data_IF_241848598311
#
_entry.id   IF_241848598311
#
_cell.length_a   1.000
_cell.length_b   1.000
_cell.length_c   1.000
_cell.angle_alpha   90.00
_cell.angle_beta   90.00
_cell.angle_gamma   90.00
#
_symmetry.space_group_name_H-M   'P 1'
#
loop_
_entity.id
_entity.type
_entity.pdbx_description
1 polymer ?
#
# COMPACT_ATOMS: atom_id res chain seq x y z
N UNK A 1 16.50 1.90 -21.93
CA UNK A 1 17.94 1.82 -21.07
C UNK A 1 17.62 2.92 -19.94
N UNK A 2 17.49 2.91 -18.72
CA UNK A 2 17.88 4.21 -17.93
C UNK A 2 18.97 4.27 -17.20
N UNK A 3 19.21 5.54 -17.76
CA UNK A 3 20.52 5.80 -17.44
C UNK A 3 20.70 6.75 -15.79
N UNK A 4 22.05 6.31 -15.00
CA UNK A 4 22.05 7.22 -14.03
C UNK A 4 21.57 9.16 -14.64
N UNK A 5 20.51 9.77 -13.96
CA UNK A 5 20.39 11.15 -14.48
C UNK A 5 20.82 12.15 -13.52
N UNK A 6 20.63 11.96 -12.12
CA UNK A 6 20.97 12.26 -10.52
C UNK A 6 22.72 12.45 -10.25
N UNK A 7 23.39 13.53 -9.77
CA UNK A 7 24.45 13.75 -9.30
C UNK A 7 24.39 13.21 -7.81
N UNK A 8 25.42 12.73 -7.28
CA UNK A 8 25.40 12.06 -5.92
C UNK A 8 24.83 13.04 -4.77
N UNK A 9 25.03 14.30 -4.98
CA UNK A 9 24.16 15.65 -4.22
C UNK A 9 22.60 15.39 -4.07
N UNK A 10 22.62 15.64 -5.57
CA UNK A 10 20.95 15.44 -5.68
C UNK A 10 20.38 13.97 -5.01
N UNK A 11 21.12 12.96 -5.52
CA UNK A 11 20.65 11.87 -4.57
C UNK A 11 20.38 11.18 -3.47
N UNK A 12 21.76 11.52 -2.62
CA UNK A 12 21.89 11.37 -1.15
C UNK A 12 21.32 12.34 0.02
N UNK A 13 21.64 13.94 -0.75
CA UNK A 13 21.22 15.02 -0.16
C UNK A 13 20.20 15.72 -0.62
N UNK A 14 19.20 15.11 -1.68
CA UNK A 14 18.62 15.87 -2.41
C UNK A 14 18.21 17.56 -2.90
N UNK A 15 19.91 18.03 -2.67
CA UNK A 15 20.49 19.10 -3.50
C UNK A 15 20.82 19.18 -4.17
N UNK A 16 20.27 20.56 -4.86
CA UNK A 16 20.38 20.90 -6.52
C UNK A 16 21.27 22.49 -6.11
N UNK A 17 22.90 23.03 -6.97
CA UNK A 17 23.02 24.47 -7.29
C UNK A 17 22.51 25.00 -8.01
N UNK A 18 22.13 26.11 -8.17
CA UNK A 18 21.94 27.02 -8.79
C UNK A 18 23.04 28.49 -9.34
N UNK A 19 22.92 28.43 -10.44
CA UNK A 19 23.94 29.83 -10.41
C UNK A 19 23.12 31.28 -9.79
N UNK A 20 24.45 32.22 -8.96
CA UNK A 20 24.01 33.43 -8.71
C UNK A 20 22.64 34.30 -8.91
N UNK A 21 21.97 34.47 -8.70
CA UNK A 21 20.95 35.77 -8.89
C UNK A 21 21.45 37.36 -8.75
N UNK A 22 21.16 38.16 -9.89
CA UNK A 22 21.72 39.59 -9.75
C UNK A 22 20.36 40.23 -10.27
N UNK A 23 19.15 40.68 -9.10
CA UNK A 23 17.91 41.44 -9.09
C UNK A 23 17.37 40.65 -10.04
N UNK A 24 17.14 39.24 -10.28
CA UNK A 24 16.36 37.97 -10.80
C UNK A 24 14.77 38.69 -10.35
N UNK A 25 13.94 39.15 -11.48
CA UNK A 25 12.11 38.85 -11.30
C UNK A 25 11.89 37.71 -11.43
N UNK A 26 11.45 36.74 -10.42
CA UNK A 26 10.64 35.25 -10.34
C UNK A 26 11.29 34.65 -10.79
N UNK A 27 12.81 34.37 -10.33
CA UNK A 27 13.21 33.05 -10.42
C UNK A 27 13.11 32.24 -10.81
N UNK A 28 12.99 31.42 -12.02
CA UNK A 28 12.75 30.29 -12.09
C UNK A 28 14.19 28.95 -12.03
N UNK A 29 13.77 27.63 -11.16
CA UNK A 29 14.85 26.94 -10.77
C UNK A 29 14.39 25.47 -11.76
N UNK A 30 14.98 25.15 -12.87
CA UNK A 30 14.70 23.87 -13.87
C UNK A 30 15.55 22.83 -12.35
N UNK A 31 15.17 21.80 -11.93
CA UNK A 31 15.52 20.44 -10.49
C UNK A 31 15.48 19.54 -11.64
N UNK A 32 16.25 19.03 -11.75
CA UNK A 32 16.80 17.54 -12.54
C UNK A 32 16.51 16.61 -11.03
N UNK A 33 15.88 16.60 -10.41
CA UNK A 33 15.55 15.29 -9.37
C UNK A 33 14.71 14.56 -10.11
N UNK A 34 14.43 12.83 -9.90
CA UNK A 34 13.66 11.77 -9.82
C UNK A 34 12.42 11.54 -9.19
N UNK A 35 12.65 12.39 -7.90
CA UNK A 35 11.29 12.96 -7.41
C UNK A 35 10.85 14.43 -7.63
N UNK A 36 9.92 14.06 -8.00
CA UNK A 36 8.32 15.35 -8.40
C UNK A 36 8.29 16.43 -7.52
N UNK A 37 8.82 17.59 -7.67
CA UNK A 37 8.31 18.67 -6.59
C UNK A 37 6.92 19.33 -6.49
N UNK A 38 6.23 19.49 -5.81
CA UNK A 38 5.09 19.46 -5.01
C UNK A 38 5.38 21.07 -4.11
N UNK A 39 4.64 22.03 -4.29
CA UNK A 39 4.87 22.95 -3.85
C UNK A 39 2.89 23.07 -3.10
N UNK A 40 3.14 23.80 -1.45
CA UNK A 40 2.46 24.06 -0.88
C UNK A 40 1.16 25.19 -1.43
N UNK A 41 1.54 25.66 -2.35
CA UNK A 41 1.10 27.44 -2.86
C UNK A 41 1.04 27.12 -4.68
N UNK A 42 -0.04 27.32 -4.64
CA UNK A 42 -0.37 27.92 -6.48
C UNK A 42 0.53 29.16 -6.98
N UNK A 43 0.28 29.49 -8.04
CA UNK A 43 1.16 31.05 -8.76
C UNK A 43 0.40 32.15 -8.28
N UNK A 44 -0.88 32.35 -7.55
CA UNK A 44 -1.43 33.02 -7.14
C UNK A 44 -1.19 33.45 -5.31
N UNK A 45 -1.02 32.44 -4.98
CA UNK A 45 -0.29 32.28 -3.24
C UNK A 45 -1.36 31.59 -2.78
N UNK A 46 -2.67 30.89 -3.14
CA UNK A 46 -3.59 30.20 -2.36
C UNK A 46 -2.70 28.73 -2.11
N UNK A 47 -3.26 28.53 -1.19
CA UNK A 47 -2.85 26.76 -0.38
C UNK A 47 -3.33 25.83 -0.61
N UNK A 48 -2.47 25.30 -1.80
CA UNK A 48 -3.01 24.03 -2.55
C UNK A 48 -2.54 22.70 -1.66
N UNK A 49 -1.84 22.93 -0.83
CA UNK A 49 -1.46 21.54 -0.07
C UNK A 49 -0.60 21.62 0.94
N UNK A 50 -1.06 21.04 2.25
CA UNK A 50 -0.44 21.14 3.99
C UNK A 50 0.90 21.86 3.94
N UNK A 51 2.23 20.90 2.96
CA UNK A 51 3.45 21.67 2.87
C UNK A 51 4.12 21.22 1.44
N UNK A 52 5.26 22.44 1.11
CA UNK A 52 5.95 22.20 0.03
C UNK A 52 6.85 20.54 -0.13
N UNK A 53 7.82 19.94 -0.57
CA UNK A 53 8.29 18.77 -0.49
C UNK A 53 9.81 19.34 -0.23
N UNK A 54 10.16 20.69 -0.80
CA UNK A 54 11.25 21.12 -0.97
C UNK A 54 11.21 22.37 -0.18
N UNK A 55 12.75 22.66 0.46
CA UNK A 55 13.14 24.28 0.69
C UNK A 55 13.92 24.86 -0.39
N UNK A 56 14.18 26.52 -0.88
CA UNK A 56 14.98 27.01 -1.40
C UNK A 56 15.87 27.77 -0.24
N UNK A 57 16.78 27.60 -0.12
CA UNK A 57 18.06 28.23 0.24
C UNK A 57 18.50 29.50 -0.70
N UNK A 58 18.80 30.53 -0.02
CA UNK A 58 19.56 31.69 -0.80
C UNK A 58 20.92 32.59 0.40
N UNK A 59 22.01 32.49 0.13
CA UNK A 59 22.63 32.59 0.90
C UNK A 59 22.66 31.69 2.43
N UNK A 60 22.06 30.60 2.37
CA UNK A 60 22.29 29.67 3.26
C UNK A 60 20.83 30.03 4.43
N UNK A 61 19.89 30.62 3.69
CA UNK A 61 18.18 31.36 4.50
C UNK A 61 17.54 30.37 3.67
N UNK A 62 16.51 30.43 4.78
CA UNK A 62 15.66 29.27 3.90
C UNK A 62 14.17 30.13 3.37
N UNK A 63 14.00 30.18 2.31
CA UNK A 63 12.77 30.90 2.26
C UNK A 63 11.37 30.25 2.58
N UNK A 64 10.32 31.17 2.53
CA UNK A 64 9.09 30.91 2.93
C UNK A 64 8.51 30.12 1.72
N UNK A 65 7.75 28.99 2.26
CA UNK A 65 7.21 28.06 1.01
C UNK A 65 5.75 29.03 1.10
N UNK A 66 5.07 30.08 0.90
CA UNK A 66 3.96 30.75 0.30
C UNK A 66 5.03 31.86 -0.90
N UNK A 67 6.77 32.03 -0.73
CA UNK A 67 6.94 32.87 -1.91
C UNK A 67 7.25 31.80 -3.02
N UNK A 68 7.01 30.27 -2.65
CA UNK A 68 7.64 29.44 -3.90
C UNK A 68 6.13 28.51 -4.82
N UNK A 69 6.11 28.59 -5.74
CA UNK A 69 5.32 27.69 -6.26
C UNK A 69 5.69 26.57 -7.47
N UNK A 70 5.11 25.57 -7.47
CA UNK A 70 5.97 24.34 -8.99
C UNK A 70 5.38 25.49 -10.56
N UNK A 71 5.57 25.86 -11.37
CA UNK A 71 4.99 26.48 -12.14
C UNK A 71 5.35 24.95 -13.29
N UNK A 72 5.69 23.77 -13.26
CA UNK A 72 5.63 22.94 -14.31
C UNK A 72 6.12 21.58 -13.34
N UNK A 73 5.40 20.81 -13.43
CA UNK A 73 5.18 19.38 -12.51
C UNK A 73 5.82 18.51 -13.25
N UNK A 74 6.01 18.89 -14.65
CA UNK A 74 6.35 17.24 -15.43
C UNK A 74 8.01 17.59 -15.50
N UNK A 75 8.73 18.86 -15.47
CA UNK A 75 9.96 19.70 -15.42
C UNK A 75 10.64 20.02 -14.45
N UNK A 76 9.63 19.61 -12.95
CA UNK A 76 10.23 19.81 -11.71
C UNK A 76 10.95 21.50 -11.83
N UNK A 77 9.63 22.24 -12.31
CA UNK A 77 10.25 23.72 -12.38
C UNK A 77 9.35 24.06 -11.12
N UNK A 78 10.34 24.82 -10.19
CA UNK A 78 9.74 25.77 -9.32
C UNK A 78 10.18 26.99 -9.53
N UNK A 79 9.13 28.12 -9.39
CA UNK A 79 9.48 29.54 -9.48
C UNK A 79 9.71 30.47 -8.15
N UNK A 80 9.85 31.50 -8.04
CA UNK A 80 9.49 31.76 -6.59
C UNK A 80 9.01 33.40 -7.02
N UNK A 81 7.91 33.77 -6.05
CA UNK A 81 7.44 34.96 -6.32
C UNK A 81 8.18 36.04 -5.24
N UNK A 82 8.71 37.39 -6.53
CA UNK A 82 9.64 38.62 -6.00
C UNK A 82 10.87 38.55 -6.79
N UNK A 83 11.33 39.93 -6.28
CA UNK A 83 12.66 40.03 -6.79
C UNK A 83 13.85 39.45 -5.95
N UNK A 84 15.04 38.75 -6.47
CA UNK A 84 15.91 38.10 -5.53
C UNK A 84 17.47 38.02 -5.88
N UNK A 85 18.51 38.71 -4.94
CA UNK A 85 19.53 38.72 -5.55
C UNK A 85 20.18 37.91 -4.26
N UNK A 86 21.27 37.22 -4.72
CA UNK A 86 21.95 36.01 -3.72
C UNK A 86 23.07 34.87 -4.32
N UNK A 87 23.78 35.15 -3.68
CA UNK A 87 25.38 34.68 -4.45
C UNK A 87 25.00 33.13 -4.47
N UNK A 88 25.20 31.94 -3.45
CA UNK A 88 24.71 30.84 -3.15
C UNK A 88 23.03 30.60 -3.23
N UNK A 89 22.75 30.05 -4.50
CA UNK A 89 21.40 29.26 -4.63
C UNK A 89 21.58 27.86 -4.45
N UNK A 90 20.44 27.40 -3.78
CA UNK A 90 19.95 25.68 -3.79
C UNK A 90 18.65 25.54 -3.87
N UNK A 91 18.39 24.44 -4.44
CA UNK A 91 17.14 23.45 -3.70
C UNK A 91 17.36 22.34 -3.20
N UNK A 92 16.95 22.07 -1.81
CA UNK A 92 16.75 21.22 -0.99
C UNK A 92 15.76 20.36 -1.14
N UNK A 93 15.51 19.13 -1.03
CA UNK A 93 14.26 18.29 -1.06
C UNK A 93 14.56 17.87 0.15
N UNK A 94 13.06 17.85 1.04
CA UNK A 94 12.76 17.88 2.61
C UNK A 94 12.54 15.78 2.88
N UNK A 95 13.24 15.42 4.35
CA UNK A 95 13.38 14.20 4.48
C UNK A 95 12.75 13.26 3.55
N UNK A 96 11.11 13.11 3.71
CA UNK A 96 10.22 12.32 2.97
C UNK A 96 10.81 12.04 1.26
N UNK A 97 10.87 13.25 0.75
CA UNK A 97 11.21 13.32 -0.72
C UNK A 97 12.34 12.31 -1.46
N UNK A 98 13.29 12.61 -0.26
CA UNK A 98 14.72 12.20 -0.16
C UNK A 98 14.76 10.33 0.27
N UNK A 99 13.88 10.14 1.20
CA UNK A 99 13.71 9.20 1.19
C UNK A 99 13.04 8.12 0.28
N UNK A 100 12.13 8.64 -0.70
CA UNK A 100 11.42 8.42 -1.68
C UNK A 100 11.96 8.46 -3.50
N UNK A 101 13.15 9.15 -2.84
CA UNK A 101 14.30 9.17 -4.18
C UNK A 101 15.30 7.95 -3.81
N UNK A 102 15.66 7.50 -2.69
CA UNK A 102 16.49 6.53 -2.74
C UNK A 102 15.61 5.41 -3.26
N UNK A 103 16.39 4.05 -3.90
CA UNK A 103 16.10 2.95 -4.52
C UNK A 103 15.12 3.25 -5.61
N UNK A 104 14.84 4.51 -6.19
CA UNK A 104 14.09 5.02 -7.44
C UNK A 104 14.87 4.34 -9.18
N UNK A 105 16.08 4.06 -8.98
CA UNK A 105 16.63 3.75 -9.32
C UNK A 105 16.35 2.39 -10.07
N UNK A 106 16.13 1.18 -9.55
CA UNK A 106 15.85 -0.01 -9.28
C UNK A 106 14.62 -0.30 -10.13
N UNK A 107 13.90 1.07 -10.10
CA UNK A 107 12.59 0.88 -10.78
C UNK A 107 12.20 1.56 -12.88
N UNK A 108 11.88 1.21 -13.01
CA UNK A 108 10.88 1.63 -14.29
C UNK A 108 9.48 2.40 -14.12
N UNK A 109 9.09 3.35 -14.71
CA UNK A 109 7.88 3.49 -15.19
C UNK A 109 7.00 3.14 -15.85
N UNK A 110 5.79 2.65 -16.39
CA UNK A 110 4.88 1.85 -16.91
C UNK A 110 4.70 2.86 -18.36
N UNK A 111 4.74 4.00 -17.70
CA UNK A 111 4.95 5.38 -18.91
C UNK A 111 6.11 5.28 -19.82
N UNK A 112 7.48 4.71 -19.27
CA UNK A 112 8.71 4.82 -19.58
C UNK A 112 8.72 3.38 -20.51
N UNK A 113 8.52 2.43 -19.79
CA UNK A 113 8.12 1.20 -20.72
C UNK A 113 7.22 1.67 -22.15
N UNK A 114 6.18 1.92 -21.89
CA UNK A 114 5.91 1.68 -23.39
C UNK A 114 6.74 2.72 -24.46
N UNK A 115 7.07 4.11 -24.21
CA UNK A 115 7.52 5.07 -24.82
C UNK A 115 8.93 4.10 -25.30
N UNK A 116 9.60 3.33 -24.55
CA UNK A 116 10.91 2.93 -24.84
C UNK A 116 10.37 1.47 -25.88
N UNK A 117 9.36 0.86 -25.47
CA UNK A 117 8.66 -0.25 -26.86
C UNK A 117 8.49 0.38 -27.83
N UNK A 118 7.75 1.74 -27.78
CA UNK A 118 7.36 2.41 -29.35
C UNK A 118 9.08 2.64 -29.99
N UNK A 119 9.43 3.16 -28.85
CA UNK A 119 10.98 3.58 -30.08
C UNK A 119 12.36 2.44 -30.19
N UNK A 120 11.81 1.49 -29.22
CA UNK A 120 12.69 -0.07 -29.47
C UNK A 120 11.92 -1.33 -30.55
N UNK A 121 10.66 -1.22 -30.83
CA UNK A 121 9.86 -2.49 -31.64
C UNK A 121 9.06 -1.94 -32.31
N UNK A 122 8.54 -0.75 -32.67
CA UNK A 122 8.05 -0.17 -33.85
C UNK A 122 8.64 0.09 -34.70
N UNK A 123 8.51 0.44 -35.89
CA UNK A 123 8.63 1.34 -36.73
C UNK A 123 8.80 0.69 -37.91
N UNK A 124 9.06 1.35 -39.19
CA UNK A 124 9.42 1.19 -40.75
C UNK A 124 10.44 0.30 -40.42
N UNK A 125 10.14 -0.93 -41.40
CA UNK A 125 11.41 -2.05 -41.06
C UNK A 125 11.96 -2.83 -39.88
N UNK A 126 10.53 -2.96 -38.60
CA UNK A 126 10.43 -3.27 -37.81
C UNK A 126 9.44 -4.34 -37.85
N UNK A 127 9.39 -6.02 -37.12
CA UNK A 127 8.23 -6.50 -36.83
C UNK A 127 6.79 -6.12 -36.88
N UNK A 128 7.11 -5.19 -35.88
CA UNK A 128 5.88 -3.69 -35.86
C UNK A 128 5.78 -3.01 -36.35
N UNK A 129 5.04 -2.64 -37.42
CA UNK A 129 5.60 -1.38 -38.61
C UNK A 129 4.40 -0.01 -37.97
N UNK A 130 3.34 -0.48 -37.54
CA UNK A 130 3.11 0.70 -37.21
C UNK A 130 1.99 -0.13 -36.03
N UNK A 131 1.85 0.83 -34.72
CA UNK A 131 0.83 0.55 -33.52
C UNK A 131 0.40 1.56 -33.02
N UNK A 132 -0.80 1.40 -32.63
CA UNK A 132 -1.53 2.84 -31.63
C UNK A 132 -1.00 3.14 -30.00
N UNK A 133 -0.58 4.13 -29.53
CA UNK A 133 -0.23 4.03 -28.29
C UNK A 133 -1.13 3.45 -27.13
N UNK A 134 -2.24 3.68 -27.70
CA UNK A 134 -3.58 3.16 -26.71
C UNK A 134 -3.47 1.68 -26.64
N UNK A 135 -3.19 1.01 -28.17
CA UNK A 135 -3.28 -0.47 -27.65
C UNK A 135 -2.19 -1.08 -26.86
N UNK A 136 -0.63 -0.30 -27.01
CA UNK A 136 0.15 -0.79 -26.31
C UNK A 136 0.40 -0.12 -24.83
N UNK A 137 -0.75 0.64 -24.58
CA UNK A 137 -0.78 0.91 -23.17
C UNK A 137 -1.44 -0.37 -22.47
N UNK A 138 -2.53 -0.61 -23.32
CA UNK A 138 -3.77 -1.71 -22.80
C UNK A 138 -2.96 -2.91 -22.69
N UNK A 139 -1.87 -3.80 -23.25
CA UNK A 139 -1.40 -4.52 -23.28
C UNK A 139 -0.11 -4.44 -22.02
N UNK A 140 0.32 -3.44 -22.23
CA UNK A 140 1.28 -3.29 -20.93
C UNK A 140 0.48 -3.54 -19.68
N UNK A 141 -0.39 -2.86 -19.36
CA UNK A 141 -1.67 -3.32 -18.53
C UNK A 141 -1.61 -4.18 -18.04
N UNK A 142 -2.40 -4.79 -19.19
CA UNK A 142 -3.08 -6.24 -19.21
C UNK A 142 -1.53 -7.13 -18.88
N UNK A 143 -0.19 -7.19 -19.49
CA UNK A 143 1.08 -7.64 -18.79
C UNK A 143 1.45 -7.46 -17.53
N UNK A 144 0.95 -6.24 -16.68
CA UNK A 144 1.58 -5.93 -15.65
C UNK A 144 0.75 -6.89 -14.39
N UNK A 145 -0.41 -6.95 -15.04
CA UNK A 145 -1.79 -8.10 -14.37
C UNK A 145 -1.39 -9.07 -14.09
N UNK A 146 -0.96 -9.66 -15.01
CA UNK A 146 -0.74 -11.03 -15.39
C UNK A 146 0.70 -11.48 -14.39
N UNK A 147 1.99 -10.81 -14.79
CA UNK A 147 2.72 -10.44 -13.95
C UNK A 147 2.69 -10.57 -12.56
N UNK A 148 1.81 -9.52 -12.18
CA UNK A 148 1.62 -9.40 -10.37
C UNK A 148 0.64 -10.70 -10.38
N UNK A 149 -0.13 -11.63 -10.98
CA UNK A 149 -1.04 -12.84 -10.41
C UNK A 149 0.30 -13.94 -10.08
N UNK A 150 0.75 -13.89 -11.42
CA UNK A 150 1.91 -15.18 -11.59
C UNK A 150 3.27 -15.12 -11.19
N UNK A 151 3.88 -14.06 -10.90
CA UNK A 151 5.24 -14.22 -10.46
C UNK A 151 5.58 -13.04 -9.61
N UNK A 152 4.77 -11.90 -9.11
CA UNK A 152 5.02 -11.32 -8.24
C UNK A 152 3.81 -10.47 -7.27
N UNK A 153 3.06 -11.68 -6.63
CA UNK A 153 2.76 -11.53 -5.59
C UNK A 153 3.32 -10.18 -5.02
N UNK A 154 2.55 -8.71 -4.99
CA UNK A 154 2.63 -7.49 -4.81
C UNK A 154 2.27 -7.53 -3.17
N UNK A 155 2.53 -7.94 -2.59
CA UNK A 155 2.58 -8.06 -0.77
C UNK A 155 3.00 -6.84 -0.38
N UNK A 156 1.48 -6.12 0.15
CA UNK A 156 1.94 -4.46 1.20
C UNK A 156 1.92 -4.96 2.00
N UNK A 157 2.49 -4.11 2.55
CA UNK A 157 2.63 -4.19 4.26
C UNK A 157 2.45 -2.66 5.07
N UNK A 158 1.25 -3.02 5.20
CA UNK A 158 1.00 -0.90 6.83
C UNK A 158 1.00 -1.86 7.58
N UNK A 159 1.46 -0.63 8.55
CA UNK A 159 1.39 -0.70 9.84
C UNK A 159 0.17 0.33 10.40
N UNK A 160 -0.56 0.15 11.47
CA UNK A 160 -1.48 0.30 12.26
C UNK A 160 -1.69 -0.14 13.41
N UNK A 161 -2.26 0.45 13.90
CA UNK A 161 -2.65 0.43 15.61
C UNK A 161 -4.18 0.25 15.88
N UNK A 162 -4.43 -1.50 16.35
CA UNK A 162 -5.85 -1.76 16.47
C UNK A 162 -6.43 -1.10 17.69
N UNK A 163 -7.69 -0.09 17.09
CA UNK A 163 -8.34 0.56 18.37
C UNK A 163 -9.25 -0.16 19.15
N UNK A 164 -9.65 0.31 20.62
CA UNK A 164 -10.35 -0.33 21.20
C UNK A 164 -11.74 -0.99 20.70
N UNK A 165 -12.49 -0.57 19.11
CA UNK A 165 -13.19 -1.17 18.44
C UNK A 165 -12.98 -2.72 18.44
N UNK A 166 -11.66 -3.01 18.40
CA UNK A 166 -11.05 -4.32 18.05
C UNK A 166 -11.14 -4.57 16.21
N UNK A 167 -11.69 -3.71 15.87
CA UNK A 167 -11.92 -3.78 13.55
C UNK A 167 -11.52 -2.58 13.21
N UNK A 168 -10.19 -2.80 12.36
CA UNK A 168 -9.69 -2.42 10.96
C UNK A 168 -10.27 -2.54 10.13
N UNK A 169 -10.56 -1.03 9.47
CA UNK A 169 -11.00 -1.31 7.66
C UNK A 169 -10.18 -2.37 7.06
N UNK A 170 -10.72 -2.81 5.98
CA UNK A 170 -9.79 -3.82 4.89
C UNK A 170 -9.12 -2.64 3.80
N UNK A 171 -7.72 -2.65 3.49
CA UNK A 171 -7.03 -1.86 2.42
C UNK A 171 -8.31 -1.98 1.34
N UNK A 172 -8.74 -0.94 0.65
CA UNK A 172 -9.33 -0.48 -0.68
C UNK A 172 -8.80 -1.47 -1.80
N UNK A 173 -6.89 -1.78 -1.87
CA UNK A 173 -6.42 -2.82 -3.02
C UNK A 173 -6.37 -4.11 -2.26
N UNK A 174 -7.29 -4.34 -1.46
CA UNK A 174 -6.87 -6.06 -0.74
C UNK A 174 -7.09 -7.19 -1.76
N UNK A 175 -6.80 -7.87 -1.72
CA UNK A 175 -7.45 -9.55 -2.34
C UNK A 175 -7.30 -10.43 -1.22
N UNK A 176 -6.02 -10.57 -0.72
CA UNK A 176 -5.50 -12.10 0.44
C UNK A 176 -5.10 -11.13 1.82
N UNK A 177 -5.27 -11.97 2.84
CA UNK A 177 -4.14 -11.32 3.42
C UNK A 177 -2.46 -12.94 3.51
N UNK A 178 -1.52 -12.16 3.38
CA UNK A 178 -0.44 -12.98 3.80
C UNK A 178 0.05 -13.22 5.39
N UNK A 179 0.32 -12.35 5.99
CA UNK A 179 0.33 -12.55 7.42
C UNK A 179 -0.17 -11.19 8.41
N UNK A 180 -0.87 -11.64 9.64
CA UNK A 180 -0.62 -10.67 10.54
C UNK A 180 0.33 -10.36 11.40
N UNK A 181 0.95 -9.33 12.14
CA UNK A 181 1.83 -9.77 12.93
C UNK A 181 1.42 -8.60 14.15
N UNK A 182 1.67 -8.52 15.39
CA UNK A 182 1.82 -7.75 16.17
C UNK A 182 3.11 -7.08 16.73
N UNK A 183 3.72 -6.50 16.91
CA UNK A 183 4.84 -5.48 17.09
C UNK A 183 5.02 -5.24 18.77
N UNK A 184 6.10 -6.15 19.27
CA UNK A 184 6.46 -5.54 20.45
C UNK A 184 7.17 -4.57 21.36
N UNK A 185 7.47 -3.70 22.15
CA UNK A 185 8.62 -3.05 22.77
C UNK A 185 9.77 -3.50 22.07
N UNK A 186 10.23 -3.92 21.69
CA UNK A 186 11.64 -4.54 21.36
C UNK A 186 11.44 -4.54 19.55
N UNK A 187 10.40 -4.27 19.06
CA UNK A 187 10.34 -4.08 17.95
C UNK A 187 10.21 -5.81 16.91
N UNK A 188 9.89 -6.58 17.77
CA UNK A 188 10.05 -7.99 17.44
C UNK A 188 8.14 -8.42 16.83
N UNK A 189 8.37 -9.01 15.96
CA UNK A 189 7.03 -9.53 14.85
C UNK A 189 6.63 -10.80 15.90
N UNK A 190 5.21 -11.05 16.45
CA UNK A 190 4.38 -11.94 16.94
C UNK A 190 3.20 -12.27 15.87
N UNK A 191 3.04 -13.67 15.49
CA UNK A 191 2.30 -13.77 14.71
C UNK A 191 0.78 -13.69 15.28
N UNK A 192 -0.31 -13.21 14.70
CA UNK A 192 -1.31 -13.30 15.17
C UNK A 192 -1.90 -14.61 14.32
N UNK A 193 -2.80 -15.50 14.54
CA UNK A 193 -3.00 -16.72 13.91
C UNK A 193 -5.22 -15.89 13.81
N UNK A 194 -5.57 -16.58 12.72
CA UNK A 194 -7.30 -17.03 11.84
C UNK A 194 -7.22 -17.41 12.99
N UNK A 195 -8.65 -17.72 13.33
CA UNK A 195 -9.77 -17.97 13.95
C UNK A 195 -10.20 -18.90 13.05
N UNK A 196 -9.77 -20.08 13.23
CA UNK A 196 -9.61 -21.68 12.32
C UNK A 196 -10.37 -22.49 13.03
N UNK A 197 -11.99 -22.32 12.48
CA UNK A 197 -13.31 -22.85 13.39
C UNK A 197 -13.49 -22.44 14.70
N UNK A 198 -12.68 -21.52 15.39
CA UNK A 198 -13.32 -21.09 17.08
C UNK A 198 -14.48 -19.67 17.20
N UNK A 199 -14.77 -19.35 16.37
CA UNK A 199 -15.33 -18.59 15.54
C UNK A 199 -15.62 -18.24 14.56
N UNK A 200 -17.03 -17.57 13.83
CA UNK A 200 -17.32 -17.12 12.56
C UNK A 200 -18.03 -15.83 12.39
N UNK A 201 -17.39 -14.97 11.69
CA UNK A 201 -18.92 -13.40 11.20
C UNK A 201 -19.45 -14.68 10.15
N UNK A 202 -21.06 -14.37 10.94
CA UNK A 202 -22.49 -14.79 10.04
C UNK A 202 -22.96 -13.63 8.95
N UNK A 203 -22.86 -14.38 7.96
CA UNK A 203 -23.42 -13.02 6.65
C UNK A 203 -24.55 -12.49 6.93
N UNK A 204 -25.79 -13.10 7.63
CA UNK A 204 -27.12 -13.03 7.73
C UNK A 204 -27.23 -12.89 9.71
N UNK A 205 -28.03 -11.92 9.86
CA UNK A 205 -28.70 -12.01 11.15
C UNK A 205 -29.82 -11.84 11.36
N UNK A 206 -31.11 -13.11 11.17
CA UNK A 206 -32.15 -12.92 11.40
C UNK A 206 -32.79 -12.94 12.68
N UNK A 207 -33.84 -11.73 12.91
CA UNK A 207 -34.19 -11.84 14.15
C UNK A 207 -35.30 -12.62 14.42
N UNK A 208 -35.23 -13.33 15.47
CA UNK A 208 -36.59 -15.00 15.58
C UNK A 208 -37.33 -13.82 16.49
N UNK A 209 -38.46 -14.64 16.80
CA UNK A 209 -39.60 -14.37 18.00
C UNK A 209 -39.28 -15.34 18.92
N UNK A 210 -40.12 -15.90 20.25
CA UNK A 210 -39.99 -16.43 21.33
C UNK A 210 -40.11 -17.58 20.43
N UNK A 211 -40.72 -18.08 19.92
CA UNK A 211 -40.84 -19.54 19.28
C UNK A 211 -39.66 -19.84 18.01
N UNK A 212 -38.77 -19.02 17.86
CA UNK A 212 -37.29 -19.53 17.13
C UNK A 212 -37.37 -19.20 15.71
N UNK A 213 -38.49 -18.49 15.61
CA UNK A 213 -38.79 -18.12 13.56
C UNK A 213 -38.45 -17.05 13.80
N UNK A 214 -37.76 -16.82 12.34
CA UNK A 214 -37.65 -15.46 11.50
C UNK A 214 -38.73 -14.59 11.66
N UNK A 215 -38.79 -13.55 12.15
CA UNK A 215 -39.51 -12.40 12.22
C UNK A 215 -39.11 -11.30 10.93
N UNK A 216 -40.62 -10.98 9.72
CA UNK A 216 -41.11 -10.81 8.95
C UNK A 216 -41.37 -9.20 8.75
N UNK A 217 -40.82 -8.61 7.89
CA UNK A 217 -41.01 -6.95 7.72
C UNK A 217 -42.63 -7.21 6.80
N UNK A 218 -42.60 -5.88 6.68
CA UNK A 218 -44.33 -5.84 5.63
C UNK A 218 -44.26 -5.71 4.46
N UNK A 219 -42.74 -6.22 3.75
CA UNK A 219 -42.29 -6.25 2.20
C UNK A 219 -42.00 -8.10 1.88
N UNK A 220 -42.18 -8.83 3.50
CA UNK A 220 -42.00 -10.47 2.83
C UNK A 220 -40.36 -10.47 3.27
N UNK A 221 -39.55 -9.64 3.63
CA UNK A 221 -37.92 -9.99 3.93
C UNK A 221 -37.60 -10.19 5.15
N UNK A 222 -36.92 -10.93 5.63
CA UNK A 222 -36.96 -11.40 7.29
C UNK A 222 -35.81 -9.79 8.08
N UNK A 223 -36.63 -9.52 9.12
CA UNK A 223 -35.86 -8.84 9.51
C UNK A 223 -34.71 -9.10 10.02
N UNK A 224 -33.57 -8.50 10.01
CA UNK A 224 -31.95 -8.45 10.67
C UNK A 224 -31.43 -7.82 11.66
N UNK A 225 -30.75 -8.08 12.26
CA UNK A 225 -30.25 -7.21 13.25
C UNK A 225 -29.25 -6.69 12.85
N UNK A 226 -28.67 -5.62 13.72
CA UNK A 226 -27.80 -4.70 12.91
C UNK A 226 -26.41 -5.12 13.50
N UNK A 227 -26.59 -5.59 14.28
CA UNK A 227 -25.15 -6.77 15.00
C UNK A 227 -25.28 -8.35 15.70
N UNK A 228 -23.95 -8.72 15.63
CA UNK A 228 -23.89 -10.19 15.66
C UNK A 228 -23.71 -10.19 17.01
N UNK A 229 -24.28 -11.31 18.12
CA UNK A 229 -24.37 -11.27 18.78
C UNK A 229 -22.76 -12.31 19.11
N UNK A 230 -23.02 -13.11 18.11
CA UNK A 230 -21.05 -14.18 18.08
C UNK A 230 -19.97 -13.24 18.03
N UNK A 231 -20.13 -11.71 17.60
CA UNK A 231 -18.94 -11.00 17.50
C UNK A 231 -18.98 -10.05 18.62
N UNK A 232 -20.02 -10.13 19.37
CA UNK A 232 -20.27 -9.08 20.45
C UNK A 232 -19.67 -9.55 21.40
N UNK A 233 -19.55 -11.12 21.64
CA UNK A 233 -19.51 -12.24 22.39
C UNK A 233 -17.67 -12.46 22.43
N UNK A 234 -17.48 -12.48 20.72
CA UNK A 234 -16.03 -12.35 20.81
C UNK A 234 -14.97 -11.23 21.11
N UNK A 235 -15.74 -10.18 20.80
CA UNK A 235 -15.19 -9.03 21.32
C UNK A 235 -14.59 -9.01 22.85
N UNK A 236 -15.95 -9.58 23.49
CA UNK A 236 -15.88 -9.48 25.09
C UNK A 236 -15.19 -10.58 25.79
N UNK A 237 -15.22 -11.39 25.22
CA UNK A 237 -14.35 -12.94 25.66
C UNK A 237 -13.10 -12.46 26.72
N UNK A 238 -12.99 -12.96 27.47
CA UNK A 238 -11.15 -13.19 27.94
C UNK A 238 -10.67 -14.31 27.46
N UNK A 239 -9.24 -14.41 26.59
CA UNK A 239 -8.50 -15.09 25.59
C UNK A 239 -8.35 -16.17 26.52
N UNK A 240 -8.14 -16.07 27.97
CA UNK A 240 -7.86 -16.92 28.76
C UNK A 240 -8.37 -18.52 29.00
N UNK A 241 -9.72 -17.95 28.36
CA UNK A 241 -11.23 -19.11 28.94
C UNK A 241 -10.34 -19.71 27.47
N UNK A 242 -9.92 -19.50 26.40
CA UNK A 242 -9.46 -20.16 25.45
C UNK A 242 -8.46 -21.11 25.26
N UNK A 243 -7.55 -20.21 25.64
CA UNK A 243 -5.74 -21.15 25.57
C UNK A 243 -6.27 -21.80 26.59
N UNK A 244 -7.16 -21.27 27.76
CA UNK A 244 -7.18 -22.71 29.12
C UNK A 244 -5.47 -22.36 30.07
N UNK A 245 -5.07 -20.87 29.49
CA UNK A 245 -4.43 -20.46 30.52
C UNK A 245 -4.66 -19.46 31.71
N UNK A 246 -4.45 -20.02 32.72
CA UNK A 246 -5.42 -20.01 34.13
C UNK A 246 -4.52 -19.08 35.22
N UNK A 247 -4.69 -18.05 35.57
CA UNK A 247 -4.01 -16.97 36.34
C UNK A 247 -3.76 -18.59 37.88
N UNK A 248 -2.46 -18.19 38.47
CA UNK A 248 -2.07 -19.01 39.65
C UNK A 248 -2.89 -18.74 41.16
N UNK A 249 -3.84 -17.54 40.78
CA UNK A 249 -4.88 -17.06 42.03
C UNK A 249 -5.84 -17.41 41.42
N UNK A 250 -6.38 -17.71 40.20
CA UNK A 250 -7.27 -18.13 39.58
C UNK A 250 -7.51 -19.27 39.49
N UNK A 251 -6.73 -20.46 39.32
CA UNK A 251 -6.81 -22.14 39.62
C UNK A 251 -6.98 -22.50 41.07
N UNK A 252 -6.48 -21.27 42.64
CA UNK A 252 -6.44 -21.40 43.35
C UNK A 252 -5.40 -23.11 43.38
N UNK A 253 -4.78 -23.77 43.32
CA UNK A 253 -4.42 -24.84 42.92
C UNK A 253 -3.44 -25.39 44.38
N UNK A 254 -3.57 -24.90 45.50
CA UNK A 254 -3.49 -25.06 46.93
C UNK A 254 -4.99 -25.26 47.50
N UNK A 255 -6.07 -24.98 47.25
CA UNK A 255 -7.49 -25.26 47.55
C UNK A 255 -7.88 -26.86 47.62
N UNK A 256 -7.97 -27.30 48.44
CA UNK A 256 -8.82 -28.83 48.29
C UNK A 256 -10.14 -29.34 48.08
N UNK A 257 -10.64 -28.19 47.44
CA UNK A 257 -12.23 -28.42 47.40
C UNK A 257 -12.44 -29.59 46.60
N UNK A 258 -13.71 -30.59 46.99
CA UNK A 258 -13.93 -32.23 45.81
C UNK A 258 -14.55 -31.41 44.72
N UNK A 259 -15.42 -30.51 44.52
CA UNK A 259 -16.12 -29.54 43.65
C UNK A 259 -15.45 -29.42 42.49
N UNK A 260 -14.13 -29.52 42.80
CA UNK A 260 -13.12 -28.27 41.78
C UNK A 260 -12.44 -29.48 40.61
N UNK A 261 -12.10 -31.16 41.32
CA UNK A 261 -11.63 -31.58 40.37
C UNK A 261 -12.61 -32.04 39.16
N UNK A 262 -13.37 -31.54 39.02
CA UNK A 262 -14.70 -31.83 37.61
C UNK A 262 -14.16 -30.48 36.49
N UNK A 263 -13.51 -29.75 36.88
CA UNK A 263 -13.11 -28.99 35.54
C UNK A 263 -12.06 -29.36 34.64
N UNK A 264 -12.19 -30.19 33.92
CA UNK A 264 -11.52 -31.08 32.67
C UNK A 264 -10.24 -30.68 31.90
N UNK A 265 -9.82 -29.38 32.84
CA UNK A 265 -8.64 -28.16 31.80
C UNK A 265 -7.22 -28.51 32.81
N UNK A 266 -7.47 -29.52 34.09
CA UNK A 266 -6.24 -28.80 35.03
C UNK A 266 -4.84 -29.92 34.21
N UNK A 267 -4.84 -30.71 32.72
CA UNK A 267 -3.68 -31.19 32.27
C UNK A 267 -4.21 -31.90 31.06
N UNK A 268 -3.80 -30.30 30.42
CA UNK A 268 -3.81 -30.72 28.72
C UNK A 268 -4.08 -29.18 28.20
N UNK A 269 -3.45 -28.41 28.01
CA UNK A 269 -3.96 -27.06 27.01
C UNK A 269 -4.12 -28.27 25.31
N UNK A 270 -4.82 -27.22 25.13
CA UNK A 270 -4.84 -27.62 23.31
C UNK A 270 -3.84 -27.28 22.71
N UNK A 271 -3.16 -28.06 21.75
CA UNK A 271 -1.79 -27.63 21.39
C UNK A 271 -2.11 -26.33 20.21
N UNK A 272 -3.27 -26.58 19.15
CA UNK A 272 -4.05 -26.31 17.92
C UNK A 272 -4.85 -24.64 18.57
N UNK A 273 -5.10 -24.41 19.64
CA UNK A 273 -5.71 -22.78 20.34
C UNK A 273 -4.40 -22.44 21.74
N UNK A 274 -3.88 -23.15 22.14
CA UNK A 274 -2.60 -22.53 22.89
C UNK A 274 -1.92 -21.56 22.68
N UNK A 275 -2.09 -20.36 22.13
CA UNK A 275 -1.53 -19.27 21.85
C UNK A 275 -1.38 -18.14 22.52
N UNK A 276 -0.97 -17.25 22.17
CA UNK A 276 -0.53 -15.65 23.74
C UNK A 276 -0.49 -14.83 22.32
N UNK A 277 -0.21 -14.77 21.25
CA UNK A 277 -0.45 -13.58 20.01
C UNK A 277 -1.73 -13.04 19.47
N UNK A 278 -3.04 -13.81 20.15
CA UNK A 278 -4.42 -13.41 19.78
C UNK A 278 -4.49 -13.94 18.37
N UNK A 279 -5.67 -13.70 18.16
CA UNK A 279 -6.59 -14.06 16.86
C UNK A 279 -6.81 -12.98 15.78
N UNK A 280 -7.45 -13.20 14.51
CA UNK A 280 -8.28 -12.19 13.80
C UNK A 280 -9.07 -12.98 12.61
N UNK A 281 -9.88 -12.33 13.01
CA UNK A 281 -11.03 -12.85 11.61
C UNK A 281 -11.60 -11.36 11.06
N UNK A 282 -11.89 -11.96 9.30
CA UNK A 282 -12.17 -11.13 7.96
C UNK A 282 -13.79 -11.15 8.30
N UNK A 283 -14.39 -9.94 8.70
CA UNK A 283 -15.91 -9.85 8.27
C UNK A 283 -15.86 -9.03 7.40
N UNK A 284 -16.24 -9.95 6.14
CA UNK A 284 -16.70 -10.43 4.97
C UNK A 284 -18.32 -9.10 4.65
N UNK A 285 -18.75 -9.15 5.88
CA UNK A 285 -19.69 -8.47 5.90
C UNK A 285 -19.83 -7.27 6.07
N UNK A 286 -18.64 -6.51 7.02
CA UNK A 286 -18.55 -4.88 7.53
C UNK A 286 -17.31 -4.58 6.61
N UNK A 287 -16.64 -5.64 6.03
CA UNK A 287 -15.29 -5.23 5.38
C UNK A 287 -14.14 -4.89 6.18
N UNK A 288 -13.73 -5.79 7.27
CA UNK A 288 -13.22 -4.87 8.23
C UNK A 288 -12.40 -6.43 8.71
N UNK A 289 -11.12 -6.24 9.06
CA UNK A 289 -10.73 -7.15 9.73
C UNK A 289 -10.97 -7.14 11.19
N UNK A 290 -11.28 -8.27 12.18
CA UNK A 290 -11.86 -8.30 13.25
C UNK A 290 -10.84 -8.63 14.42
N UNK A 291 -10.25 -8.44 15.20
CA UNK A 291 -9.37 -8.96 16.66
C UNK A 291 -9.91 -9.53 17.70
N UNK A 292 -9.14 -10.71 18.56
CA UNK A 292 -9.46 -10.97 19.94
C UNK A 292 -9.24 -9.90 21.17
N UNK A 293 -9.83 -9.44 21.65
CA UNK A 293 -9.58 -8.63 23.22
C UNK A 293 -8.52 -8.22 23.68
N UNK A 294 -7.58 -9.23 23.53
CA UNK A 294 -5.96 -9.26 24.11
C UNK A 294 -5.29 -8.41 23.06
N UNK A 295 -5.21 -8.41 21.72
CA UNK A 295 -4.85 -7.43 20.85
C UNK A 295 -5.48 -5.76 20.82
N UNK A 296 -6.36 -5.58 21.67
CA UNK A 296 -6.50 -3.89 21.88
C UNK A 296 -5.45 -2.90 21.90
N UNK A 297 -5.54 -1.94 21.29
CA UNK A 297 -4.23 -0.82 21.49
C UNK A 297 -2.87 -1.21 21.25
N UNK A 298 -2.95 -2.55 20.06
CA UNK A 298 -1.17 -3.11 19.70
C UNK A 298 -1.14 -2.42 19.18
N UNK A 299 -0.15 -2.50 18.38
CA UNK A 299 0.57 -2.33 16.64
C UNK A 299 0.60 -2.93 16.49
N UNK A 300 0.10 -3.16 15.01
CA UNK A 300 0.03 -4.70 13.97
C UNK A 300 0.85 -4.23 13.24
N UNK A 301 1.29 -5.17 11.99
CA UNK A 301 2.07 -5.58 10.79
C UNK A 301 1.14 -6.20 10.22
N UNK A 302 -0.04 -5.47 9.12
CA UNK A 302 -0.92 -5.96 7.64
C UNK A 302 -0.13 -6.62 6.74
N UNK A 303 0.53 -7.89 6.60
CA UNK A 303 0.81 -7.97 5.28
C UNK A 303 0.10 -8.86 3.91
N UNK A 304 -0.59 -7.99 2.69
CA UNK A 304 -1.85 -8.17 1.85
C UNK A 304 -1.32 -8.52 1.00
N UNK A 305 -2.02 -9.27 -0.25
CA UNK A 305 -1.95 -9.19 -1.44
C UNK A 305 -3.00 -8.07 -1.92
N UNK A 306 -2.03 -7.44 -2.57
CA UNK A 306 -2.45 -6.02 -3.53
C UNK A 306 -3.20 -6.31 -4.66
N UNK A 307 -4.36 -6.24 -5.54
CA UNK A 307 -4.94 -6.31 -6.74
C UNK A 307 -3.88 -5.17 -7.93
N UNK A 308 -2.77 -4.76 -7.24
CA UNK A 308 -1.73 -4.20 -8.27
C UNK A 308 -3.00 -2.90 -9.25
N UNK A 309 -3.66 -2.63 -9.06
CA UNK A 309 -4.80 -1.99 -9.44
C UNK A 309 -4.43 -0.82 -9.07
N UNK A 310 -3.23 -0.09 -8.70
CA UNK A 310 -2.63 1.38 -8.98
C UNK A 310 -3.31 1.91 -10.21
N UNK A 311 -4.16 3.24 -9.90
CA UNK A 311 -5.02 3.63 -11.32
C UNK A 311 -3.97 4.36 -11.89
N UNK A 312 -2.27 4.27 -11.71
CA UNK A 312 -1.56 5.69 -12.07
C UNK A 312 -0.77 5.18 -13.24
N UNK A 313 -0.59 5.81 -14.04
CA UNK A 313 0.41 5.53 -14.96
C UNK A 313 2.32 5.79 -14.39
N UNK A 314 2.11 5.87 -13.39
CA UNK A 314 3.11 6.27 -12.47
C UNK A 314 3.90 5.07 -11.64
N UNK A 315 2.77 3.61 -11.85
CA UNK A 315 3.04 2.54 -11.30
C UNK A 315 4.46 1.89 -11.83
N UNK A 316 5.38 1.71 -10.53
CA UNK A 316 7.09 1.88 -10.86
C UNK A 316 7.24 -0.24 -11.06
N UNK A 317 7.77 -0.42 -12.19
CA UNK A 317 7.76 -2.26 -12.68
C UNK A 317 9.56 -2.20 -11.38
N UNK A 318 10.51 -3.01 -11.32
CA UNK A 318 11.62 -3.31 -11.45
C UNK A 318 12.11 -3.44 -12.64
N UNK A 319 13.36 -3.03 -12.45
CA UNK A 319 13.83 -2.77 -14.28
C UNK A 319 14.13 -4.47 -14.14
N UNK A 320 14.34 -5.23 -13.64
CA UNK A 320 14.52 -6.66 -13.98
C UNK A 320 13.79 -7.40 -14.90
N UNK A 321 12.21 -6.85 -14.66
CA UNK A 321 10.94 -6.93 -15.66
C UNK A 321 10.83 -6.56 -16.77
N UNK A 322 11.86 -5.67 -16.86
CA UNK A 322 11.80 -4.38 -18.38
C UNK A 322 11.35 -5.52 -19.94
N UNK A 323 12.43 -6.45 -19.35
CA UNK A 323 12.50 -7.56 -20.90
C UNK A 323 11.47 -8.58 -20.96
N UNK A 324 10.92 -8.63 -19.64
CA UNK A 324 9.52 -9.39 -19.72
C UNK A 324 8.23 -8.98 -20.04
N UNK A 325 8.60 -7.50 -19.45
CA UNK A 325 6.96 -6.92 -19.92
C UNK A 325 7.26 -6.35 -21.52
N UNK A 326 8.61 -6.23 -22.11
CA UNK A 326 8.35 -6.07 -23.70
C UNK A 326 8.03 -7.20 -24.40
N UNK A 327 8.32 -8.64 -24.39
CA UNK A 327 7.95 -9.45 -24.97
C UNK A 327 6.80 -9.78 -24.59
N UNK A 328 5.84 -9.55 -23.74
CA UNK A 328 4.54 -9.93 -23.58
C UNK A 328 3.64 -8.69 -24.14
N UNK A 329 4.21 -7.64 -24.26
CA UNK A 329 3.47 -6.37 -25.23
C UNK A 329 3.59 -7.06 -26.70
N UNK A 330 4.67 -7.25 -27.07
CA UNK A 330 5.32 -7.63 -28.36
C UNK A 330 4.28 -9.03 -28.62
N UNK A 331 3.94 -10.09 -28.20
CA UNK A 331 3.55 -11.24 -27.96
C UNK A 331 2.08 -10.54 -28.11
N UNK A 332 1.46 -10.28 -27.01
CA UNK A 332 -0.13 -9.60 -27.30
C UNK A 332 -0.28 -8.56 -28.71
N UNK A 333 0.41 -8.21 -29.20
CA UNK A 333 0.36 -7.03 -30.25
C UNK A 333 0.43 -7.99 -31.50
N UNK A 334 1.39 -9.29 -31.74
CA UNK A 334 1.46 -9.83 -32.65
C UNK A 334 0.31 -10.84 -33.26
N UNK A 335 0.45 -11.47 -31.86
CA UNK A 335 -0.87 -12.46 -31.52
C UNK A 335 -2.36 -12.24 -32.15
N UNK A 336 -2.37 -10.99 -32.29
CA UNK A 336 -3.83 -10.16 -32.51
C UNK A 336 -3.75 -9.62 -33.99
N UNK A 337 -2.32 -9.62 -34.65
CA UNK A 337 -2.25 -9.21 -36.25
C UNK A 337 -2.98 -10.50 -37.05
N UNK A 338 -3.56 -10.05 -38.29
CA UNK A 338 -3.61 -10.99 -38.99
C UNK A 338 -2.31 -10.88 -39.98
N UNK A 339 -2.55 -11.94 -40.98
CA UNK A 339 -1.59 -12.10 -41.79
C UNK A 339 0.25 -12.39 -41.18
N UNK A 340 0.39 -12.71 -39.34
CA UNK A 340 1.63 -12.91 -39.10
C UNK A 340 1.59 -14.94 -39.07
N UNK A 341 2.92 -14.73 -38.96
CA UNK A 341 3.38 -16.50 -39.24
C UNK A 341 3.18 -16.81 -37.79
N UNK A 342 3.11 -18.02 -37.41
CA UNK A 342 2.69 -18.11 -35.87
C UNK A 342 4.42 -18.65 -35.28
N UNK A 343 5.28 -18.94 -35.97
CA UNK A 343 6.54 -19.02 -35.72
C UNK A 343 6.97 -17.80 -35.35
N UNK A 344 6.66 -16.36 -35.35
CA UNK A 344 6.89 -14.75 -35.34
C UNK A 344 6.59 -14.80 -34.29
N UNK A 345 5.39 -15.58 -33.24
CA UNK A 345 4.27 -14.98 -32.58
C UNK A 345 5.46 -15.99 -31.07
N UNK A 346 5.77 -16.75 -31.60
CA UNK A 346 6.52 -17.68 -30.80
C UNK A 346 7.67 -17.85 -30.01
N UNK A 347 8.39 -16.50 -31.04
CA UNK A 347 9.11 -15.86 -30.35
C UNK A 347 8.99 -15.01 -29.08
N UNK A 348 8.29 -14.78 -28.82
CA UNK A 348 8.14 -13.57 -27.59
C UNK A 348 6.74 -14.25 -26.82
N UNK A 349 6.79 -15.50 -26.72
CA UNK A 349 6.14 -16.66 -25.90
C UNK A 349 7.00 -16.81 -24.90
#
# INVERSE_FOLDING_TARGET
MGLITETNAQYYSGQQLFSALTAVVNPTFICTFNTSVVSAYDNIGAQISQSSNYTIFLDGIAQAENLSYVSDTVNNIITLTGTYTATNVYVQLKQPAINSNYNSYAYISLKDIVNNFIVGYVGIDKIIPRVKRSDVIFHAKRGLQEFSYDTLKSIKSQELTIPPSLSVPIPQDYVNYVRVSWVDNQGVQHIIYPVNNTTTNPYSLPIQDGEGVPTQNNYGQNNLADQSETEQRWQTNNTDNIVGDGDMENMYVFDYAWWKLNYGRRFGLEPQISQENGWFSINERLGTFSFSSDLANKLIVLEYISDGLAYDLDTKIPKMAEDAMYAHIAYSIIASRTNVQEFQVARFK
#
